data_IF_390231985156
#
_entry.id   IF_390231985156
#
_cell.length_a   1.000
_cell.length_b   1.000
_cell.length_c   1.000
_cell.angle_alpha   90.00
_cell.angle_beta   90.00
_cell.angle_gamma   90.00
#
_symmetry.space_group_name_H-M   'P 1'
#
loop_
_entity.id
_entity.type
_entity.pdbx_description
1 polymer ?
#
# COMPACT_ATOMS: atom_id res chain seq x y z
N UNK A 1 32.74 -38.60 -39.92
CA UNK A 1 31.43 -37.90 -39.12
C UNK A 1 31.51 -35.90 -39.21
N UNK A 2 30.47 -35.35 -39.36
CA UNK A 2 30.92 -33.93 -39.60
C UNK A 2 29.87 -33.02 -38.42
N UNK A 3 31.33 -33.04 -37.60
CA UNK A 3 30.75 -32.50 -36.07
C UNK A 3 30.58 -31.21 -36.15
N UNK A 4 30.14 -30.37 -35.18
CA UNK A 4 29.86 -28.78 -35.01
C UNK A 4 30.75 -28.14 -33.38
N UNK A 5 31.19 -27.43 -33.67
CA UNK A 5 31.61 -26.33 -32.01
C UNK A 5 30.15 -25.95 -31.75
N UNK A 6 29.89 -26.34 -30.22
CA UNK A 6 29.13 -25.23 -28.94
C UNK A 6 29.64 -24.22 -28.06
N UNK A 7 30.52 -22.96 -28.57
CA UNK A 7 30.60 -22.19 -28.09
C UNK A 7 30.28 -22.27 -26.51
N UNK A 8 28.99 -22.50 -26.03
CA UNK A 8 28.61 -22.59 -24.51
C UNK A 8 29.50 -23.80 -23.59
N UNK A 9 29.55 -25.16 -24.14
CA UNK A 9 30.28 -26.01 -23.64
C UNK A 9 31.50 -26.11 -24.11
N UNK A 10 32.09 -25.55 -25.43
CA UNK A 10 33.15 -25.80 -25.69
C UNK A 10 33.53 -27.06 -26.43
N UNK A 11 32.15 -27.67 -26.65
CA UNK A 11 32.54 -29.25 -27.52
C UNK A 11 32.31 -29.35 -28.80
N UNK A 12 33.03 -30.45 -29.95
CA UNK A 12 32.90 -30.58 -31.02
C UNK A 12 31.60 -31.83 -31.11
N UNK A 13 30.54 -31.50 -31.39
CA UNK A 13 29.35 -32.15 -31.04
C UNK A 13 28.68 -32.35 -32.71
N UNK A 14 28.23 -33.44 -32.77
CA UNK A 14 27.49 -34.28 -34.26
C UNK A 14 26.47 -32.92 -34.14
N UNK A 15 26.22 -33.31 -35.62
CA UNK A 15 24.96 -32.21 -35.63
C UNK A 15 24.00 -32.49 -35.09
N UNK A 16 23.44 -33.79 -34.97
CA UNK A 16 22.05 -34.29 -34.60
C UNK A 16 21.98 -33.92 -33.32
N UNK A 17 22.96 -33.12 -32.26
CA UNK A 17 22.99 -32.68 -31.20
C UNK A 17 22.55 -31.19 -30.85
N UNK A 18 22.48 -30.77 -32.22
CA UNK A 18 22.01 -29.46 -32.45
C UNK A 18 20.34 -29.57 -33.10
N UNK A 19 19.91 -28.68 -32.96
CA UNK A 19 18.03 -28.24 -32.95
C UNK A 19 17.94 -28.08 -34.63
N UNK A 20 18.99 -27.48 -35.34
CA UNK A 20 19.50 -27.13 -36.53
C UNK A 20 20.62 -27.06 -36.92
N UNK A 21 21.03 -27.26 -38.30
CA UNK A 21 22.32 -26.39 -38.72
C UNK A 21 22.92 -24.96 -38.62
N UNK A 22 21.98 -24.32 -38.61
CA UNK A 22 21.63 -22.86 -38.17
C UNK A 22 21.90 -22.45 -36.45
N UNK A 23 21.70 -23.42 -35.73
CA UNK A 23 21.40 -23.66 -34.22
C UNK A 23 22.72 -23.29 -33.80
N UNK A 24 23.35 -22.14 -32.64
CA UNK A 24 24.88 -21.56 -31.96
C UNK A 24 24.81 -22.73 -31.16
N UNK A 25 24.08 -23.13 -30.36
CA UNK A 25 24.21 -24.13 -29.20
C UNK A 25 23.80 -25.40 -29.37
N UNK A 26 24.25 -26.28 -28.79
CA UNK A 26 23.80 -27.48 -28.60
C UNK A 26 22.68 -27.63 -27.89
N UNK A 27 21.29 -28.77 -28.14
CA UNK A 27 20.18 -29.08 -27.07
C UNK A 27 20.30 -28.83 -25.97
N UNK A 28 21.49 -29.10 -25.29
CA UNK A 28 21.57 -29.01 -24.00
C UNK A 28 21.88 -27.61 -23.17
N UNK A 29 23.20 -27.10 -24.20
CA UNK A 29 23.46 -25.74 -23.78
C UNK A 29 21.59 -24.95 -24.33
N UNK A 30 21.36 -24.72 -25.06
CA UNK A 30 19.88 -23.98 -25.42
C UNK A 30 19.26 -24.43 -24.13
N UNK A 31 18.56 -25.49 -23.43
CA UNK A 31 17.68 -25.74 -22.59
C UNK A 31 18.54 -25.27 -21.01
N UNK A 32 19.46 -25.31 -20.77
CA UNK A 32 20.11 -24.53 -19.72
C UNK A 32 19.92 -23.14 -19.78
N UNK A 33 20.47 -22.40 -21.09
CA UNK A 33 19.79 -21.12 -21.10
C UNK A 33 18.69 -20.74 -20.90
N UNK A 34 17.63 -21.71 -21.92
CA UNK A 34 15.76 -21.36 -21.85
C UNK A 34 15.45 -21.27 -19.99
N UNK A 35 16.10 -21.95 -19.32
CA UNK A 35 15.65 -22.63 -17.81
C UNK A 35 16.45 -21.45 -17.00
N UNK A 36 17.39 -20.97 -17.20
CA UNK A 36 18.00 -19.54 -16.75
C UNK A 36 17.64 -18.15 -16.64
N UNK A 37 16.52 -18.77 -18.05
CA UNK A 37 15.73 -17.08 -18.52
C UNK A 37 15.00 -16.78 -18.17
N UNK A 38 14.23 -17.98 -17.81
CA UNK A 38 12.93 -18.20 -16.67
C UNK A 38 13.03 -17.73 -15.16
N UNK A 39 14.37 -18.55 -14.82
CA UNK A 39 14.58 -18.05 -13.20
C UNK A 39 14.64 -17.01 -13.26
N UNK A 40 15.10 -15.75 -14.28
CA UNK A 40 15.76 -14.71 -13.75
C UNK A 40 14.03 -13.78 -14.54
N UNK A 41 13.46 -14.33 -15.08
CA UNK A 41 11.93 -13.74 -15.19
C UNK A 41 11.07 -13.81 -14.07
N UNK A 42 10.90 -14.76 -13.68
CA UNK A 42 10.61 -15.45 -12.10
C UNK A 42 11.05 -14.36 -11.09
N UNK A 43 12.34 -14.23 -11.02
CA UNK A 43 12.66 -13.64 -9.95
C UNK A 43 12.45 -11.89 -10.04
N UNK A 44 12.86 -11.47 -11.33
CA UNK A 44 12.56 -10.23 -11.58
C UNK A 44 10.67 -9.44 -11.42
N UNK A 45 9.66 -10.80 -11.94
CA UNK A 45 8.72 -10.70 -11.69
C UNK A 45 8.48 -10.53 -9.83
N UNK A 46 8.54 -11.36 -9.39
CA UNK A 46 8.48 -11.52 -7.90
C UNK A 46 9.03 -10.27 -6.87
N UNK A 47 10.14 -9.92 -7.59
CA UNK A 47 10.69 -8.17 -6.77
C UNK A 47 9.65 -7.05 -7.42
N UNK A 48 8.88 -7.04 -8.62
CA UNK A 48 8.12 -6.07 -8.77
C UNK A 48 6.96 -6.13 -8.00
N UNK A 49 6.36 -7.25 -7.82
CA UNK A 49 5.19 -7.76 -7.00
C UNK A 49 5.59 -7.01 -5.19
N UNK A 50 7.00 -7.60 -5.12
CA UNK A 50 7.15 -6.79 -3.81
C UNK A 50 7.40 -5.67 -3.80
N UNK A 51 8.09 -5.11 -4.38
CA UNK A 51 8.38 -3.58 -4.41
C UNK A 51 6.88 -2.65 -4.35
N UNK A 52 5.78 -3.10 -5.26
CA UNK A 52 4.79 -2.56 -5.20
C UNK A 52 3.84 -2.86 -4.23
N UNK A 53 4.27 -3.72 -3.22
CA UNK A 53 3.27 -4.26 -1.98
C UNK A 53 3.78 -2.89 -1.01
N UNK A 54 4.83 -3.19 -0.59
CA UNK A 54 5.98 -2.34 -0.16
C UNK A 54 5.18 -0.46 -0.68
N UNK A 55 5.71 -0.34 -1.73
CA UNK A 55 4.91 1.12 -1.78
C UNK A 55 3.50 1.47 -1.49
N UNK A 56 2.33 0.10 -1.85
CA UNK A 56 1.17 0.24 -1.57
C UNK A 56 1.19 0.36 0.30
N UNK A 57 1.77 0.03 0.75
CA UNK A 57 2.22 -0.11 2.28
C UNK A 57 2.75 0.84 3.24
N UNK A 58 3.28 1.94 2.43
CA UNK A 58 3.94 3.04 2.81
C UNK A 58 3.32 4.18 2.70
N UNK A 59 1.90 4.07 1.99
CA UNK A 59 1.17 5.31 1.25
C UNK A 59 0.05 4.61 2.05
N UNK A 60 -0.33 5.91 3.13
CA UNK A 60 -1.52 5.60 4.14
C UNK A 60 -2.97 6.17 2.67
N UNK A 61 -3.66 5.68 3.38
CA UNK A 61 -5.40 6.08 2.17
C UNK A 61 -5.41 7.62 2.50
N UNK A 62 -5.65 8.04 2.01
CA UNK A 62 -6.46 9.55 2.09
C UNK A 62 -7.36 9.61 3.26
N UNK A 63 -8.58 8.29 3.35
CA UNK A 63 -8.98 7.74 4.03
C UNK A 63 -8.59 7.77 5.23
N UNK A 64 -7.88 6.82 5.36
CA UNK A 64 -6.95 6.44 6.83
C UNK A 64 -6.17 7.70 7.40
N UNK A 65 -5.70 8.69 6.70
CA UNK A 65 -5.04 9.95 6.82
C UNK A 65 -6.27 10.93 7.99
N UNK A 66 -6.96 10.33 6.98
CA UNK A 66 -8.61 11.75 7.28
C UNK A 66 -9.39 11.52 8.66
N UNK A 67 -8.83 9.47 9.44
CA UNK A 67 -9.61 8.93 10.43
C UNK A 67 -8.49 9.17 11.31
N UNK A 68 -7.29 9.50 11.21
CA UNK A 68 -5.79 9.76 11.60
C UNK A 68 -5.92 10.95 13.04
N UNK A 69 -5.87 12.18 11.41
CA UNK A 69 -6.82 13.82 11.82
C UNK A 69 -7.68 13.98 12.54
N UNK A 70 -8.59 12.99 12.22
CA UNK A 70 -9.61 13.17 13.08
C UNK A 70 -9.48 13.08 14.94
N UNK A 71 -8.52 12.03 14.95
CA UNK A 71 -8.52 11.40 15.98
C UNK A 71 -7.81 12.32 16.65
N UNK A 72 -6.77 12.95 16.32
CA UNK A 72 -5.88 13.97 16.84
C UNK A 72 -6.53 15.47 16.70
N UNK A 73 -7.57 15.67 16.47
CA UNK A 73 -8.09 16.99 16.30
C UNK A 73 -9.41 17.04 17.87
N UNK A 74 -9.80 15.69 17.35
CA UNK A 74 -10.98 15.60 18.50
C UNK A 74 -10.22 15.50 19.61
N UNK A 75 -8.84 15.00 20.18
CA UNK A 75 -8.47 15.23 21.42
C UNK A 75 -8.09 16.57 21.89
N UNK A 76 -7.72 17.33 20.37
CA UNK A 76 -7.32 18.61 20.62
C UNK A 76 -8.54 19.53 21.03
N UNK A 77 -9.81 19.22 20.76
CA UNK A 77 -10.70 19.75 21.33
C UNK A 77 -11.08 19.67 21.96
N UNK A 78 -11.36 18.27 22.95
CA UNK A 78 -11.49 17.89 24.20
C UNK A 78 -10.85 18.55 24.96
N UNK A 79 -9.26 18.49 24.80
CA UNK A 79 -8.38 19.14 26.14
C UNK A 79 -8.61 20.76 25.76
N UNK A 80 -9.14 21.30 24.91
CA UNK A 80 -9.20 22.96 24.76
C UNK A 80 -10.58 23.10 25.77
N UNK A 81 -11.70 22.23 25.82
CA UNK A 81 -12.68 22.38 26.18
C UNK A 81 -12.70 21.60 27.66
N UNK A 82 -11.77 21.05 28.21
CA UNK A 82 -11.88 19.91 29.60
C UNK A 82 -12.43 20.57 30.62
N UNK A 83 -11.84 22.68 30.77
CA UNK A 83 -12.66 23.09 31.81
C UNK A 83 -13.45 23.33 31.79
N UNK A 84 -14.76 23.50 30.71
CA UNK A 84 -15.89 23.91 30.30
C UNK A 84 -16.84 22.66 30.89
N UNK A 85 -18.24 22.66 30.34
CA UNK A 85 -19.37 21.43 30.75
C UNK A 85 -19.56 21.88 29.37
N UNK A 86 -20.16 20.40 28.42
CA UNK A 86 -21.24 20.11 27.76
C UNK A 86 -21.55 21.25 26.75
N UNK A 87 -21.38 21.64 25.58
CA UNK A 87 -21.77 22.68 24.98
C UNK A 87 -23.06 22.72 25.06
N UNK A 88 -23.98 21.78 24.54
CA UNK A 88 -25.47 21.43 24.35
C UNK A 88 -26.03 21.23 25.52
N UNK A 89 -25.53 20.42 27.02
CA UNK A 89 -26.57 21.06 27.84
C UNK A 89 -26.12 21.51 29.53
N UNK A 90 -25.04 21.93 28.96
CA UNK A 90 -24.27 23.00 29.92
C UNK A 90 -23.81 22.31 31.47
N UNK A 91 -24.31 20.55 31.91
CA UNK A 91 -24.48 20.63 33.02
C UNK A 91 -23.17 19.06 32.72
N UNK A 92 -23.14 18.27 32.28
CA UNK A 92 -21.96 17.41 32.20
C UNK A 92 -20.56 17.78 31.62
N UNK A 93 -19.77 17.14 32.07
CA UNK A 93 -18.19 16.83 31.68
C UNK A 93 -18.17 16.48 30.23
N UNK A 94 -17.11 17.01 29.79
CA UNK A 94 -16.74 16.78 28.30
C UNK A 94 -16.30 15.29 28.08
N UNK A 95 -16.70 14.60 27.03
CA UNK A 95 -15.63 13.14 26.66
C UNK A 95 -15.77 13.18 25.20
N UNK A 96 -16.57 13.88 24.37
CA UNK A 96 -16.54 13.77 23.09
C UNK A 96 -16.06 15.40 22.44
N UNK A 97 -16.05 15.32 21.21
CA UNK A 97 -15.86 15.93 20.25
C UNK A 97 -16.85 16.14 19.30
N UNK A 98 -18.14 17.27 19.51
CA UNK A 98 -18.89 17.20 18.84
C UNK A 98 -19.47 18.34 17.63
N UNK A 99 -19.88 18.24 16.72
CA UNK A 99 -19.95 18.73 15.10
C UNK A 99 -20.96 19.11 15.46
N UNK A 100 -21.01 21.09 15.30
CA UNK A 100 -22.80 21.59 14.99
C UNK A 100 -23.17 21.62 13.39
N UNK A 101 -22.61 21.39 12.78
CA UNK A 101 -22.68 20.97 11.03
C UNK A 101 -22.14 19.68 10.53
N UNK A 102 -22.62 18.32 10.82
CA UNK A 102 -21.97 17.10 10.60
C UNK A 102 -21.33 17.00 9.94
N UNK A 103 -20.18 16.16 9.63
CA UNK A 103 -19.32 15.96 8.82
C UNK A 103 -20.20 15.22 6.95
N UNK A 104 -20.83 14.85 7.34
CA UNK A 104 -21.67 14.36 5.77
C UNK A 104 -21.93 15.81 4.96
N UNK A 105 -22.84 16.63 5.99
CA UNK A 105 -23.26 18.11 5.82
C UNK A 105 -22.27 18.79 4.91
N UNK A 106 -21.23 19.27 6.08
CA UNK A 106 -20.03 19.88 5.10
C UNK A 106 -18.81 19.34 5.54
N UNK A 107 -18.20 18.86 4.85
CA UNK A 107 -16.61 17.99 4.68
C UNK A 107 -15.52 19.37 5.33
N UNK A 108 -15.92 20.71 4.93
CA UNK A 108 -14.35 21.91 4.81
C UNK A 108 -15.13 22.29 6.05
N UNK A 109 -16.22 21.91 7.11
CA UNK A 109 -16.15 22.30 8.14
C UNK A 109 -15.49 21.23 9.57
N UNK A 110 -15.00 20.40 8.81
CA UNK A 110 -14.66 18.84 9.75
C UNK A 110 -13.69 19.05 10.72
N UNK A 111 -13.05 19.81 10.21
CA UNK A 111 -11.75 20.43 11.11
C UNK A 111 -11.97 21.64 11.36
N UNK A 112 -13.04 22.41 11.45
CA UNK A 112 -13.29 23.59 11.76
C UNK A 112 -13.48 23.74 13.22
N UNK A 113 -12.15 24.89 13.97
CA UNK A 113 -12.69 24.62 15.84
C UNK A 113 -13.84 25.84 16.21
N UNK A 114 -14.69 26.17 15.14
CA UNK A 114 -15.97 26.88 15.68
C UNK A 114 -16.96 26.05 15.25
N UNK A 115 -16.78 25.12 14.60
CA UNK A 115 -17.49 23.99 14.39
C UNK A 115 -17.95 23.01 15.09
N UNK A 116 -16.50 22.75 16.35
CA UNK A 116 -16.51 21.62 16.77
C UNK A 116 -16.47 21.81 18.22
N UNK A 117 -16.83 21.36 18.90
CA UNK A 117 -17.40 21.89 20.43
C UNK A 117 -17.11 20.75 21.45
N UNK A 118 -16.93 21.17 23.11
CA UNK A 118 -16.88 19.92 23.74
C UNK A 118 -18.44 19.25 23.82
N UNK A 119 -18.84 18.36 23.87
CA UNK A 119 -19.95 17.38 24.59
C UNK A 119 -19.98 15.92 25.06
N UNK A 120 -20.77 15.90 26.36
CA UNK A 120 -20.59 14.71 26.85
C UNK A 120 -21.34 13.70 25.80
N UNK A 121 -21.10 12.19 25.80
CA UNK A 121 -21.92 11.50 25.16
C UNK A 121 -23.19 11.04 24.76
N UNK A 122 -23.82 11.60 26.10
CA UNK A 122 -25.66 11.56 25.72
C UNK A 122 -25.70 12.98 24.33
N UNK A 123 -25.22 13.88 24.42
CA UNK A 123 -25.56 14.93 23.77
C UNK A 123 -24.99 14.97 22.22
N UNK A 124 -24.00 14.12 22.54
CA UNK A 124 -23.50 13.83 21.02
C UNK A 124 -23.87 12.97 20.22
N UNK A 125 -24.56 11.44 21.09
CA UNK A 125 -24.72 10.72 20.10
C UNK A 125 -26.58 10.21 20.04
N UNK A 126 -27.11 10.47 20.97
CA UNK A 126 -28.34 10.54 21.32
C UNK A 126 -29.63 11.67 21.05
N UNK A 127 -29.11 13.10 21.17
CA UNK A 127 -29.65 13.71 20.58
C UNK A 127 -29.06 14.59 19.09
#
# INVERSE_FOLDING_TARGET
>A
MKTKHCPLCNLDLPKEAFTSTRAKYCKNCTRIRQLEQQKEMQQRAFERVKTKKQKKEQVMSLADLKKSVQRVFNKYIRLRDQKLKCISCGQREIDQAGHYVSQGSSGALRFNEDNVNGQCTKCNVWD
#
